data_IF_201280516944
#
_entry.id   IF_201280516944
#
_cell.length_a   1.000
_cell.length_b   1.000
_cell.length_c   1.000
_cell.angle_alpha   90.00
_cell.angle_beta   90.00
_cell.angle_gamma   90.00
#
_symmetry.space_group_name_H-M   'P 1'
#
loop_
_entity.id
_entity.type
_entity.pdbx_description
1 polymer ?
#
# COMPACT_ATOMS: atom_id res chain seq x y z
N UNK A 1 -15.94 -4.96 17.32
CA UNK A 1 -15.14 -4.28 17.04
C UNK A 1 -15.65 -3.68 16.19
N UNK A 2 -15.06 -2.43 15.99
CA UNK A 2 -15.48 -2.25 15.12
C UNK A 2 -14.25 -2.16 13.65
N UNK A 3 -14.40 -1.97 12.79
CA UNK A 3 -13.82 -2.20 11.74
C UNK A 3 -14.13 -1.52 10.79
N UNK A 4 -14.04 -2.08 10.09
CA UNK A 4 -14.64 -1.69 9.06
C UNK A 4 -13.78 -0.50 8.35
N UNK A 5 -14.92 0.26 7.71
CA UNK A 5 -14.45 1.62 7.22
C UNK A 5 -13.73 1.98 7.80
N UNK A 6 -13.64 3.04 9.30
CA UNK A 6 -13.19 3.87 9.69
C UNK A 6 -11.29 3.27 10.13
N UNK A 7 -11.38 1.27 10.69
CA UNK A 7 -10.14 1.11 10.56
C UNK A 7 -8.97 1.29 9.85
N UNK A 8 -9.84 1.11 8.42
CA UNK A 8 -9.59 0.64 7.34
C UNK A 8 -8.91 2.02 7.25
N UNK A 9 -9.37 3.32 6.68
CA UNK A 9 -9.13 4.42 6.69
C UNK A 9 -7.49 5.09 8.07
N UNK A 10 -8.05 4.81 8.73
CA UNK A 10 -7.18 5.42 9.80
C UNK A 10 -5.71 4.20 9.62
N UNK A 11 -6.29 3.08 9.30
CA UNK A 11 -4.52 2.17 8.39
C UNK A 11 -3.87 2.68 7.86
N UNK A 12 -4.85 3.16 6.84
CA UNK A 12 -3.82 3.77 5.33
C UNK A 12 -3.65 4.71 6.00
N UNK A 13 -3.89 5.30 6.67
CA UNK A 13 -3.17 6.97 6.93
C UNK A 13 -2.04 6.48 8.07
N UNK A 14 -2.12 6.07 8.39
CA UNK A 14 -0.85 5.71 9.37
C UNK A 14 0.29 4.55 8.44
N UNK A 15 -0.04 3.74 7.76
CA UNK A 15 0.94 3.60 6.58
C UNK A 15 1.59 4.57 5.95
N UNK A 16 0.77 5.23 5.44
CA UNK A 16 1.46 6.68 4.46
C UNK A 16 2.37 7.09 5.41
N UNK A 17 2.07 7.77 6.74
CA UNK A 17 2.71 8.31 7.67
C UNK A 17 4.04 7.62 8.02
N UNK A 18 4.24 6.15 8.06
CA UNK A 18 5.27 5.75 8.37
C UNK A 18 6.09 5.24 6.81
N UNK A 19 5.34 5.39 5.98
CA UNK A 19 6.04 5.42 4.76
C UNK A 19 6.93 6.60 4.78
N UNK A 20 6.06 7.65 5.04
CA UNK A 20 6.62 9.14 4.74
C UNK A 20 7.74 9.51 5.52
N UNK A 21 7.89 9.09 6.65
CA UNK A 21 8.79 8.83 7.88
C UNK A 21 10.05 8.22 7.25
N UNK A 22 10.01 7.31 6.49
CA UNK A 22 11.10 6.62 6.28
C UNK A 22 12.23 7.00 4.54
N UNK A 23 11.03 8.12 4.08
CA UNK A 23 11.49 9.29 2.88
C UNK A 23 10.99 8.64 1.55
N UNK A 24 9.73 7.89 2.15
CA UNK A 24 9.69 6.97 0.54
C UNK A 24 9.12 7.61 -0.26
N UNK A 25 9.38 7.50 -2.22
CA UNK A 25 8.65 8.47 -2.68
C UNK A 25 7.21 8.20 -3.29
N UNK A 26 6.92 9.15 -3.47
CA UNK A 26 5.29 9.30 -4.08
C UNK A 26 4.70 9.01 -3.11
N UNK A 27 4.35 8.93 -2.05
CA UNK A 27 3.15 7.95 -1.55
C UNK A 27 1.76 8.16 -1.64
N UNK A 28 1.16 7.27 -2.31
CA UNK A 28 -0.31 7.53 -2.52
C UNK A 28 -1.18 7.17 -1.85
N UNK A 29 -2.64 6.90 -1.82
CA UNK A 29 -3.52 6.19 -1.12
C UNK A 29 -4.79 6.07 -1.87
N UNK A 30 -5.09 4.98 -2.58
CA UNK A 30 -6.31 4.92 -3.19
C UNK A 30 -7.60 4.61 -2.47
N UNK A 31 -8.65 4.77 -2.79
CA UNK A 31 -9.75 4.04 -2.08
C UNK A 31 -10.20 3.28 -3.33
N UNK A 32 -10.59 2.03 -2.92
CA UNK A 32 -10.97 0.71 -3.40
C UNK A 32 -12.57 0.64 -3.56
N UNK A 33 -13.50 1.20 -2.59
CA UNK A 33 -14.45 1.17 -2.00
C UNK A 33 -15.13 0.98 -3.41
N UNK A 34 -16.37 0.14 -4.04
CA UNK A 34 -16.71 0.60 -4.96
C UNK A 34 -16.20 -0.14 -6.21
N UNK A 35 -15.22 -0.42 -6.25
CA UNK A 35 -13.92 -1.15 -7.51
C UNK A 35 -13.74 -2.11 -7.17
N UNK A 36 -13.91 -2.62 -6.01
CA UNK A 36 -13.27 -3.99 -5.67
C UNK A 36 -13.43 -4.94 -4.13
N UNK A 37 -13.87 -5.96 -3.94
CA UNK A 37 -14.04 -6.44 -2.79
C UNK A 37 -12.79 -6.78 -2.33
N UNK A 38 -11.42 -7.08 -3.03
CA UNK A 38 -10.42 -7.43 -2.30
C UNK A 38 -9.93 -6.50 -0.97
N UNK A 39 -10.17 -4.86 -1.10
CA UNK A 39 -9.53 -4.21 -0.18
C UNK A 39 -10.18 -3.01 0.05
N UNK A 40 -9.89 -2.15 1.01
CA UNK A 40 -10.99 -0.96 1.15
C UNK A 40 -9.78 0.14 0.54
N UNK A 41 -8.78 0.28 -0.07
CA UNK A 41 -7.62 1.02 0.42
C UNK A 41 -6.07 0.41 -0.61
N UNK A 42 -5.30 0.81 -1.68
CA UNK A 42 -4.19 0.77 -1.87
C UNK A 42 -3.26 1.80 -0.95
N UNK A 43 -2.09 1.19 -0.79
CA UNK A 43 -1.11 2.46 -0.29
C UNK A 43 0.22 1.96 -0.86
N UNK A 44 0.32 2.81 -2.08
CA UNK A 44 1.77 2.92 -3.02
C UNK A 44 2.80 3.70 -2.70
N UNK A 45 4.01 3.54 -2.77
CA UNK A 45 5.02 4.30 -2.51
C UNK A 45 6.23 3.25 -3.25
N UNK A 46 7.46 4.37 -3.05
CA UNK A 46 8.40 3.35 -3.63
C UNK A 46 9.78 3.98 -2.93
N UNK A 47 10.76 3.22 -2.83
CA UNK A 47 12.50 3.46 -2.54
C UNK A 47 12.93 3.10 -4.25
N UNK A 48 14.53 4.01 -3.96
CA UNK A 48 14.89 4.05 -4.97
C UNK A 48 16.14 3.05 -5.15
N UNK A 49 16.05 2.10 -3.83
CA UNK A 49 17.46 0.98 -3.82
C UNK A 49 16.31 -0.22 -3.63
N UNK A 50 16.87 -1.32 -3.58
CA UNK A 50 16.46 -2.03 -2.86
C UNK A 50 16.14 -2.32 -1.43
N UNK A 51 16.92 -1.57 -0.77
CA UNK A 51 18.07 -1.39 0.69
C UNK A 51 16.23 -0.71 1.42
N UNK A 52 16.20 0.32 0.25
CA UNK A 52 15.45 1.64 0.96
C UNK A 52 13.83 1.03 0.84
N UNK A 53 13.60 -0.17 0.02
CA UNK A 53 12.50 -0.86 -0.25
C UNK A 53 11.80 -1.57 1.13
N UNK A 54 12.99 -2.02 1.84
CA UNK A 54 13.11 -3.09 2.88
C UNK A 54 12.76 -2.04 4.28
N UNK A 55 13.64 -0.88 4.06
CA UNK A 55 13.55 -0.05 5.22
C UNK A 55 12.09 0.53 5.36
N UNK A 56 11.74 0.79 3.91
CA UNK A 56 10.65 1.24 4.02
C UNK A 56 9.40 0.38 4.63
N UNK A 57 9.37 -0.94 4.23
CA UNK A 57 8.43 -1.85 4.57
C UNK A 57 8.70 -2.17 6.39
N UNK A 58 9.83 -2.26 6.37
CA UNK A 58 10.54 -2.06 7.62
C UNK A 58 9.43 -1.07 8.50
N UNK A 59 9.56 0.02 8.22
CA UNK A 59 8.98 1.32 9.00
C UNK A 59 7.49 0.63 8.95
N UNK A 60 6.83 0.59 8.24
CA UNK A 60 5.65 0.20 7.83
C UNK A 60 5.10 -1.03 9.08
N UNK A 61 5.63 -1.90 8.88
CA UNK A 61 5.42 -3.33 9.56
C UNK A 61 5.23 -2.96 11.06
N UNK A 62 6.75 -1.97 11.57
CA UNK A 62 6.89 -1.98 12.70
C UNK A 62 5.86 -0.88 13.42
N UNK A 63 5.21 0.20 12.61
CA UNK A 63 4.05 1.03 12.83
C UNK A 63 2.66 0.33 13.00
N UNK A 64 2.41 -0.11 11.96
CA UNK A 64 1.33 -0.73 12.56
C UNK A 64 1.48 -1.69 13.41
N UNK A 65 2.19 -2.85 13.66
CA UNK A 65 2.68 -3.72 14.47
C UNK A 65 2.35 -3.02 15.94
N UNK A 66 3.20 -1.62 16.31
CA UNK A 66 2.73 -0.77 17.62
C UNK A 66 1.28 -0.10 17.91
N UNK A 67 0.41 -0.27 16.84
CA UNK A 67 -1.10 -0.20 16.26
C UNK A 67 -2.14 -0.80 16.55
N UNK A 68 -1.42 -2.38 16.66
CA UNK A 68 -1.83 -3.19 17.32
C UNK A 68 -2.58 -3.99 15.93
N UNK A 69 -2.05 -3.86 14.24
CA UNK A 69 -2.35 -4.16 13.44
C UNK A 69 -1.29 -5.17 12.74
N UNK A 70 -1.83 -6.45 12.16
CA UNK A 70 -0.81 -7.36 11.41
C UNK A 70 -0.71 -7.73 10.35
N UNK A 71 0.20 -7.92 9.81
CA UNK A 71 -0.08 -8.27 8.22
C UNK A 71 -0.58 -9.78 7.86
N UNK A 72 -1.36 -9.97 6.89
CA UNK A 72 -1.78 -11.47 6.67
C UNK A 72 -0.92 -11.90 6.33
N UNK A 73 -0.01 -11.26 5.35
CA UNK A 73 0.78 -11.93 4.66
C UNK A 73 1.85 -10.68 4.20
N UNK A 74 2.84 -11.06 3.87
CA UNK A 74 4.23 -10.22 3.24
C UNK A 74 4.86 -10.75 2.21
N UNK A 75 4.89 -9.92 0.77
CA UNK A 75 5.50 -11.02 -0.31
C UNK A 75 6.75 -9.95 -1.02
N UNK A 76 7.48 -10.76 -1.00
CA UNK A 76 8.60 -10.21 -1.87
C UNK A 76 9.79 -8.98 -1.24
N UNK A 77 9.91 -9.14 0.32
CA UNK A 77 10.44 -8.41 1.02
C UNK A 77 11.96 -9.09 0.75
N UNK A 78 12.28 -10.37 0.23
CA UNK A 78 14.20 -10.43 0.35
C UNK A 78 14.27 -9.99 -0.69
N UNK A 79 13.68 -9.95 -2.49
CA UNK A 79 14.55 -9.51 -3.72
C UNK A 79 13.85 -7.48 -3.78
N UNK A 80 12.93 -6.91 -2.41
CA UNK A 80 12.97 -5.57 -2.48
C UNK A 80 12.49 -4.72 -3.71
N UNK A 81 11.99 -5.55 -5.21
CA UNK A 81 11.82 -4.80 -5.98
C UNK A 81 10.30 -4.37 -5.96
N UNK A 82 9.26 -5.47 -5.20
CA UNK A 82 8.41 -5.10 -5.56
C UNK A 82 7.77 -5.95 -3.58
N UNK A 83 7.33 -5.34 -2.85
CA UNK A 83 7.00 -5.36 -1.23
C UNK A 83 5.52 -5.14 -1.37
N UNK A 84 4.76 -6.44 -1.25
CA UNK A 84 3.80 -6.60 -0.97
C UNK A 84 2.95 -6.84 0.72
N UNK A 85 2.33 -5.73 1.18
CA UNK A 85 1.80 -6.74 2.76
C UNK A 85 0.42 -6.51 3.10
N UNK A 86 -0.27 -7.04 3.23
CA UNK A 86 -1.64 -7.74 3.16
C UNK A 86 -2.08 -7.52 4.45
N UNK A 87 -2.81 -6.27 4.67
CA UNK A 87 -3.43 -6.04 6.07
C UNK A 87 -5.09 -6.44 6.16
N UNK A 88 -5.45 -6.89 4.85
CA UNK A 88 -6.40 -7.43 4.87
C UNK A 88 -7.60 -6.28 4.38
N UNK A 89 -7.79 -5.42 5.08
CA UNK A 89 -8.46 -3.84 4.35
C UNK A 89 -7.83 -2.89 3.60
N UNK A 90 -6.00 -3.22 3.84
CA UNK A 90 -5.15 -2.23 3.10
C UNK A 90 -4.35 -3.10 2.84
N UNK A 91 -4.15 -2.76 0.97
CA UNK A 91 -2.49 -3.42 0.66
C UNK A 91 -1.75 -2.54 0.55
N UNK A 92 -0.79 -2.87 0.90
CA UNK A 92 0.32 -1.50 0.69
C UNK A 92 1.43 -2.32 -0.60
N UNK A 93 1.94 -1.70 -1.15
CA UNK A 93 2.90 -1.98 -2.40
C UNK A 93 4.15 -0.92 -2.20
N UNK A 94 5.11 -1.62 -2.02
CA UNK A 94 6.53 -0.35 -1.97
C UNK A 94 7.23 -1.10 -3.12
N UNK A 95 7.66 -0.30 -3.94
CA UNK A 95 8.12 -0.72 -5.25
C UNK A 95 9.27 -0.03 -5.26
N UNK A 96 10.42 -0.33 -6.61
CA UNK A 96 11.34 0.30 -6.74
C UNK A 96 10.49 1.01 -7.72
N UNK A 97 11.25 2.26 -8.53
CA UNK A 97 10.38 3.44 -9.02
C UNK A 97 10.23 2.49 -10.83
N UNK A 98 11.16 1.85 -11.61
CA UNK A 98 10.77 0.98 -12.42
C UNK A 98 9.95 0.06 -12.48
N UNK A 99 9.74 -0.62 -11.60
CA UNK A 99 8.30 -1.98 -11.63
C UNK A 99 7.32 -0.66 -11.07
N UNK A 100 7.29 0.29 -10.19
CA UNK A 100 5.67 1.21 -10.27
C UNK A 100 5.65 2.16 -11.25
N UNK A 101 6.65 2.27 -12.51
CA UNK A 101 5.96 2.50 -13.26
C UNK A 101 5.40 1.46 -14.35
N UNK A 102 6.32 0.05 -14.35
CA UNK A 102 6.13 -0.89 -14.99
C UNK A 102 4.57 -1.28 -14.88
N UNK A 103 4.24 -1.76 -13.83
CA UNK A 103 3.11 -2.63 -13.06
C UNK A 103 1.72 -1.45 -13.26
N UNK A 104 2.16 0.30 -12.96
CA UNK A 104 1.39 1.26 -12.89
C UNK A 104 0.11 0.77 -12.00
N UNK A 105 -0.18 0.44 -10.87
CA UNK A 105 -1.16 0.22 -10.55
C UNK A 105 -2.34 1.35 -10.20
N UNK A 106 -1.40 2.31 -9.87
CA UNK A 106 -2.06 3.35 -9.95
C UNK A 106 -3.22 3.90 -10.66
N UNK A 107 -2.69 4.12 -11.77
CA UNK A 107 -3.75 4.48 -13.42
C UNK A 107 -5.30 3.01 -13.51
N UNK A 108 -4.34 1.95 -13.41
CA UNK A 108 -5.38 0.86 -13.37
C UNK A 108 -6.55 1.13 -12.54
N UNK A 109 -6.23 1.19 -11.16
CA UNK A 109 -7.28 1.38 -9.99
C UNK A 109 -7.51 2.74 -10.01
N UNK A 110 -7.15 3.72 -10.31
CA UNK A 110 -7.79 5.04 -10.61
C UNK A 110 -8.79 5.31 -11.63
N UNK A 111 -8.57 4.62 -12.60
CA UNK A 111 -9.73 4.84 -13.95
C UNK A 111 -10.28 3.77 -14.16
N UNK A 112 -10.17 2.53 -13.41
CA UNK A 112 -11.01 1.34 -13.78
C UNK A 112 -12.32 1.47 -13.51
N UNK A 113 -12.92 2.52 -12.29
CA UNK A 113 -14.11 1.80 -12.58
C UNK A 113 -14.70 3.57 -13.47
N UNK A 114 -13.99 4.23 -14.01
CA UNK A 114 -14.31 5.42 -14.51
C UNK A 114 -14.47 5.17 -15.76
N UNK A 115 -13.46 4.09 -16.29
CA UNK A 115 -14.10 3.08 -17.72
C UNK A 115 -15.15 2.33 -17.57
N UNK A 116 -15.50 1.81 -16.31
CA UNK A 116 -16.70 1.00 -16.16
C UNK A 116 -17.76 1.64 -16.41
N UNK A 117 -17.99 2.79 -15.96
CA UNK A 117 -18.60 3.18 -15.92
C UNK A 117 -19.11 4.15 -17.22
N UNK A 118 -18.26 4.45 -18.42
CA UNK A 118 -18.35 4.66 -19.65
C UNK A 118 -19.00 3.69 -20.33
N UNK A 119 -18.90 3.13 -20.11
CA UNK A 119 -18.91 1.32 -20.94
C UNK A 119 -20.38 0.86 -20.86
#
# INVERSE_FOLDING_TARGET
>A
MTTAPRDALALAKLIQSAAEDKQAGRPVRIPLRGKTTVADYFVICEGETDRQVKAIADGILERARSAGFRPLRVDGYEDGTWVLMDFDSVLVHVFLPGERSFYDLESLWSTAARRRETN
#
